data_IF_416073081955
#
_entry.id   IF_416073081955
#
_cell.length_a   1.000
_cell.length_b   1.000
_cell.length_c   1.000
_cell.angle_alpha   90.00
_cell.angle_beta   90.00
_cell.angle_gamma   90.00
#
_symmetry.space_group_name_H-M   'P 1'
#
loop_
_entity.id
_entity.type
_entity.pdbx_description
1 polymer ?
#
# COMPACT_ATOMS: atom_id res chain seq x y z
N UNK A 1 -14.31 -26.43 -64.63
CA UNK A 1 -13.65 -27.17 -63.56
C UNK A 1 -12.66 -26.68 -62.83
N UNK A 2 -11.81 -25.28 -62.73
CA UNK A 2 -10.85 -25.22 -62.23
C UNK A 2 -11.07 -24.27 -61.00
N UNK A 3 -12.02 -23.69 -61.03
CA UNK A 3 -12.32 -22.84 -59.55
C UNK A 3 -12.81 -23.21 -58.01
N UNK A 4 -12.92 -24.96 -58.34
CA UNK A 4 -13.58 -25.94 -57.28
C UNK A 4 -12.41 -26.46 -56.51
N UNK A 5 -11.39 -26.18 -56.98
CA UNK A 5 -9.93 -26.95 -56.29
C UNK A 5 -9.41 -25.46 -55.25
N UNK A 6 -9.26 -24.06 -55.94
CA UNK A 6 -8.69 -23.32 -55.11
C UNK A 6 -9.22 -22.71 -54.13
N UNK A 7 -11.00 -22.62 -54.30
CA UNK A 7 -11.83 -22.69 -52.82
C UNK A 7 -11.53 -23.94 -51.66
N UNK A 8 -11.37 -24.91 -52.40
CA UNK A 8 -10.65 -25.96 -51.72
C UNK A 8 -9.12 -25.76 -50.86
N UNK A 9 -8.23 -25.45 -51.10
CA UNK A 9 -6.81 -25.10 -51.06
C UNK A 9 -7.03 -23.80 -50.04
N UNK A 10 -8.18 -23.22 -50.05
CA UNK A 10 -8.32 -21.83 -49.37
C UNK A 10 -8.58 -22.31 -48.06
N UNK A 11 -9.96 -23.27 -47.97
CA UNK A 11 -10.54 -23.98 -46.86
C UNK A 11 -9.35 -25.14 -46.10
N UNK A 12 -8.68 -25.26 -46.65
CA UNK A 12 -7.57 -26.05 -45.97
C UNK A 12 -6.73 -25.25 -45.42
N UNK A 13 -6.54 -24.31 -45.83
CA UNK A 13 -5.28 -23.45 -45.38
C UNK A 13 -5.93 -22.65 -44.22
N UNK A 14 -6.98 -22.07 -44.36
CA UNK A 14 -8.26 -21.60 -43.14
C UNK A 14 -7.82 -22.93 -41.93
N UNK A 15 -8.52 -24.25 -42.01
CA UNK A 15 -8.63 -24.98 -41.15
C UNK A 15 -6.65 -25.29 -40.62
N UNK A 16 -5.81 -25.47 -41.41
CA UNK A 16 -4.30 -25.16 -40.53
C UNK A 16 -4.11 -24.00 -39.59
N UNK A 17 -4.58 -23.27 -39.95
CA UNK A 17 -4.56 -21.34 -39.91
C UNK A 17 -4.90 -22.11 -37.71
N UNK A 18 -6.07 -22.43 -38.11
CA UNK A 18 -7.35 -22.32 -37.23
C UNK A 18 -7.00 -23.25 -35.99
N UNK A 19 -6.34 -24.51 -36.77
CA UNK A 19 -6.06 -25.77 -35.82
C UNK A 19 -4.69 -24.85 -34.93
N UNK A 20 -3.72 -24.37 -36.17
CA UNK A 20 -2.44 -23.72 -35.08
C UNK A 20 -2.93 -22.67 -34.02
N UNK A 21 -3.73 -21.67 -34.45
CA UNK A 21 -4.46 -20.97 -33.55
C UNK A 21 -4.74 -21.67 -32.02
N UNK A 22 -5.79 -22.43 -32.28
CA UNK A 22 -6.01 -23.15 -31.22
C UNK A 22 -4.89 -23.89 -30.09
N UNK A 23 -4.05 -24.88 -31.30
CA UNK A 23 -2.35 -24.71 -30.57
C UNK A 23 -2.25 -24.12 -29.47
N UNK A 24 -1.45 -22.36 -29.82
CA UNK A 24 -1.13 -21.49 -29.88
C UNK A 24 -1.77 -21.28 -28.26
N UNK A 25 -3.49 -21.52 -28.25
CA UNK A 25 -4.31 -20.53 -27.24
C UNK A 25 -4.28 -21.65 -25.98
N UNK A 26 -4.35 -22.95 -26.33
CA UNK A 26 -4.10 -23.89 -25.51
C UNK A 26 -3.04 -24.12 -24.55
N UNK A 27 -1.88 -23.83 -25.17
CA UNK A 27 -0.59 -23.47 -24.58
C UNK A 27 -0.40 -22.15 -23.81
N UNK A 28 -0.99 -21.44 -23.73
CA UNK A 28 -1.27 -20.37 -23.48
C UNK A 28 -2.19 -20.35 -22.25
N UNK A 29 -3.13 -20.94 -22.91
CA UNK A 29 -4.35 -21.38 -21.29
C UNK A 29 -3.45 -21.83 -19.94
N UNK A 30 -2.54 -23.26 -20.41
CA UNK A 30 -1.56 -24.05 -19.98
C UNK A 30 -0.29 -23.00 -18.63
N UNK A 31 0.09 -22.48 -19.88
CA UNK A 31 1.11 -21.24 -19.02
C UNK A 31 0.16 -20.26 -17.95
N UNK A 32 -0.82 -19.84 -18.29
CA UNK A 32 -1.68 -19.32 -17.27
C UNK A 32 -1.63 -19.27 -16.44
N UNK A 33 -2.60 -21.43 -15.70
CA UNK A 33 -2.56 -21.75 -15.38
C UNK A 33 -1.77 -22.44 -14.07
N UNK A 34 -0.42 -22.60 -15.12
CA UNK A 34 0.43 -22.68 -13.81
C UNK A 34 1.13 -21.71 -13.44
N UNK A 35 1.75 -20.58 -14.21
CA UNK A 35 1.18 -19.00 -13.21
C UNK A 35 0.18 -18.87 -12.15
N UNK A 36 -0.72 -19.32 -12.45
CA UNK A 36 -1.76 -19.05 -11.31
C UNK A 36 -1.16 -19.66 -10.25
N UNK A 37 -1.18 -21.35 -10.30
CA UNK A 37 -0.82 -22.31 -8.98
C UNK A 37 0.62 -21.87 -8.56
N UNK A 38 1.57 -21.18 -9.44
CA UNK A 38 2.87 -21.04 -8.48
C UNK A 38 2.24 -19.66 -7.76
N UNK A 39 1.29 -18.59 -7.85
CA UNK A 39 1.07 -17.85 -7.50
C UNK A 39 0.34 -17.83 -6.13
N UNK A 40 -0.58 -19.10 -6.02
CA UNK A 40 -1.83 -19.74 -5.17
C UNK A 40 -0.87 -20.50 -4.26
N UNK A 41 0.51 -21.12 -4.39
CA UNK A 41 1.67 -21.67 -3.32
C UNK A 41 2.29 -20.27 -2.68
N UNK A 42 2.42 -19.24 -3.08
CA UNK A 42 2.59 -18.36 -2.54
C UNK A 42 1.84 -17.18 -1.26
N UNK A 43 0.46 -17.56 -1.74
CA UNK A 43 0.01 -17.33 -0.79
C UNK A 43 -0.96 -17.95 0.50
N UNK A 44 -0.76 -17.36 1.46
CA UNK A 44 -0.73 -17.80 2.86
C UNK A 44 -2.50 -18.20 3.02
N UNK A 45 -2.52 -19.51 3.88
CA UNK A 45 -3.83 -20.28 3.96
C UNK A 45 -5.03 -19.43 4.53
N UNK A 46 -6.26 -19.71 3.95
CA UNK A 46 -7.58 -18.86 4.28
C UNK A 46 -7.56 -18.76 5.91
N UNK A 47 -6.80 -18.70 7.08
CA UNK A 47 -7.83 -18.63 8.39
C UNK A 47 -7.97 -17.33 8.02
N UNK A 48 -9.89 -17.14 8.45
CA UNK A 48 -10.09 -15.79 9.00
C UNK A 48 -9.49 -14.97 9.96
N UNK A 49 -9.18 -14.58 9.84
CA UNK A 49 -7.97 -13.11 10.48
C UNK A 49 -8.57 -12.53 11.09
N UNK A 50 -9.40 -13.32 12.73
CA UNK A 50 -10.07 -12.82 13.51
C UNK A 50 -8.74 -11.81 14.03
N UNK A 51 -9.20 -10.82 14.14
CA UNK A 51 -8.24 -9.39 15.06
C UNK A 51 -7.80 -9.97 16.24
N UNK A 52 -6.97 -10.19 16.53
CA UNK A 52 -6.72 -10.14 17.39
C UNK A 52 -5.46 -9.46 17.77
N UNK A 53 -5.65 -8.04 18.73
CA UNK A 53 -5.20 -6.54 18.81
C UNK A 53 -3.72 -7.75 19.72
N UNK A 54 -3.00 -7.15 18.59
CA UNK A 54 -1.23 -7.39 19.02
C UNK A 54 -0.98 -6.79 20.49
N UNK A 55 -0.99 -7.63 21.41
CA UNK A 55 -0.09 -7.24 22.52
C UNK A 55 0.83 -7.47 22.79
N UNK A 56 1.30 -8.08 21.51
CA UNK A 56 3.07 -8.34 21.27
C UNK A 56 3.53 -6.73 20.97
N UNK A 57 3.75 -5.55 22.10
CA UNK A 57 4.45 -4.91 21.99
C UNK A 57 6.17 -5.27 22.41
N UNK A 58 6.60 -6.39 22.31
CA UNK A 58 7.94 -6.34 23.10
C UNK A 58 8.48 -7.63 22.00
N UNK A 59 8.35 -8.25 21.28
CA UNK A 59 9.11 -9.64 20.34
C UNK A 59 8.93 -9.06 18.99
N UNK A 60 10.05 -8.80 18.93
CA UNK A 60 10.59 -9.07 17.36
C UNK A 60 10.16 -10.24 16.38
N UNK A 61 9.45 -10.16 15.34
CA UNK A 61 8.84 -11.82 14.66
C UNK A 61 10.71 -12.39 13.75
N UNK A 62 10.91 -13.35 14.35
CA UNK A 62 12.02 -13.76 13.82
C UNK A 62 11.55 -14.33 12.86
N UNK A 63 12.05 -13.09 11.20
CA UNK A 63 11.90 -13.73 9.62
C UNK A 63 13.17 -14.58 9.16
N UNK A 64 12.96 -15.32 8.66
CA UNK A 64 13.22 -17.00 7.87
C UNK A 64 15.01 -16.12 6.74
N UNK A 65 16.01 -16.42 7.27
CA UNK A 65 17.00 -15.96 7.23
C UNK A 65 17.35 -15.76 5.56
N UNK A 66 17.40 -14.33 5.40
CA UNK A 66 17.57 -13.30 3.91
C UNK A 66 19.14 -12.70 5.06
N UNK A 67 20.20 -12.72 4.07
CA UNK A 67 21.60 -11.98 3.97
C UNK A 67 21.35 -10.82 5.49
N UNK A 68 22.17 -10.37 6.45
CA UNK A 68 21.35 -9.77 7.64
C UNK A 68 22.05 -8.52 7.64
N UNK A 69 23.10 -7.95 6.61
CA UNK A 69 23.46 -6.95 6.95
C UNK A 69 22.84 -6.28 6.09
N UNK A 70 22.43 -6.08 5.10
CA UNK A 70 21.60 -4.72 4.52
C UNK A 70 20.62 -4.36 5.00
N UNK A 71 19.67 -5.18 5.84
CA UNK A 71 18.53 -5.15 6.55
C UNK A 71 18.52 -4.23 7.39
N UNK A 72 19.58 -4.49 8.45
CA UNK A 72 19.84 -3.51 9.42
C UNK A 72 19.76 -2.45 9.05
N UNK A 73 21.08 -1.93 8.46
CA UNK A 73 21.27 -0.23 8.08
C UNK A 73 20.34 0.05 7.70
N UNK A 74 19.61 -0.55 7.17
CA UNK A 74 17.63 0.06 6.46
C UNK A 74 16.96 0.30 7.71
N UNK A 75 16.75 -0.56 8.49
CA UNK A 75 15.84 -0.83 9.49
C UNK A 75 16.23 0.51 10.34
N UNK A 76 17.88 1.11 10.66
CA UNK A 76 18.38 1.90 11.47
C UNK A 76 17.89 3.16 10.89
N UNK A 77 17.97 3.09 9.53
CA UNK A 77 17.66 4.53 9.31
C UNK A 77 16.38 4.90 8.86
N UNK A 78 15.09 3.94 8.67
CA UNK A 78 13.86 3.86 8.75
C UNK A 78 13.02 4.42 10.66
N UNK A 79 14.25 3.15 11.57
CA UNK A 79 13.73 4.23 12.82
C UNK A 79 14.25 5.53 13.47
N UNK A 80 15.37 6.09 12.52
CA UNK A 80 16.05 6.99 12.96
C UNK A 80 14.83 8.26 12.41
N UNK A 81 14.48 8.28 11.25
CA UNK A 81 13.67 8.70 10.11
C UNK A 81 11.97 8.78 11.47
N UNK A 82 11.36 7.50 11.63
CA UNK A 82 10.26 7.96 12.20
C UNK A 82 10.59 8.30 13.75
N UNK A 83 11.91 8.03 14.44
CA UNK A 83 12.02 9.00 15.80
C UNK A 83 12.20 10.38 15.71
N UNK A 84 12.83 10.86 14.82
CA UNK A 84 12.70 12.39 14.35
C UNK A 84 11.09 12.81 14.08
N UNK A 85 10.74 12.33 13.09
CA UNK A 85 9.29 12.73 12.74
C UNK A 85 8.36 12.44 14.41
N UNK A 86 8.34 11.63 15.70
CA UNK A 86 7.99 11.62 16.73
C UNK A 86 7.78 12.68 17.35
N UNK A 87 9.61 13.03 17.17
CA UNK A 87 9.80 14.26 17.72
C UNK A 87 9.50 16.01 17.45
N UNK A 88 9.61 16.14 16.20
CA UNK A 88 8.63 17.03 15.46
C UNK A 88 7.38 17.41 16.03
N UNK A 89 6.53 16.10 15.86
CA UNK A 89 5.37 16.27 16.17
C UNK A 89 5.47 16.34 18.03
N UNK A 90 5.81 16.32 18.78
CA UNK A 90 5.86 16.36 19.75
C UNK A 90 5.82 17.99 20.18
N UNK A 91 7.01 18.29 19.58
CA UNK A 91 7.56 19.77 19.59
C UNK A 91 6.61 20.55 19.73
N UNK A 92 5.61 20.22 18.14
CA UNK A 92 4.74 21.30 17.84
C UNK A 92 3.47 20.89 18.80
N UNK A 93 3.27 19.86 19.26
CA UNK A 93 1.84 19.96 19.72
C UNK A 93 2.55 20.29 21.80
N UNK A 94 3.47 20.48 21.71
CA UNK A 94 3.65 21.44 22.98
C UNK A 94 3.61 23.00 22.79
N UNK A 95 4.45 22.96 21.57
CA UNK A 95 4.78 24.43 21.61
C UNK A 95 2.97 24.84 21.65
N UNK A 96 1.72 24.15 20.50
CA UNK A 96 0.46 24.87 20.34
C UNK A 96 -0.41 24.70 21.26
N UNK A 97 0.17 23.65 22.89
CA UNK A 97 -1.17 23.54 24.05
C UNK A 97 -0.58 24.60 24.69
N UNK A 98 0.77 25.28 25.01
CA UNK A 98 1.10 26.63 25.77
C UNK A 98 0.48 27.79 24.83
N UNK A 99 0.80 27.61 23.71
CA UNK A 99 -0.29 29.14 22.75
C UNK A 99 -1.27 29.16 22.82
N UNK A 100 -2.30 27.97 23.06
CA UNK A 100 -4.00 27.54 23.22
C UNK A 100 -3.86 28.27 24.33
N UNK A 101 -3.51 27.68 25.61
CA UNK A 101 -3.29 28.21 27.28
C UNK A 101 -3.36 29.52 27.13
N UNK A 102 -1.93 30.54 26.68
CA UNK A 102 -1.89 32.10 26.54
C UNK A 102 -2.96 32.64 25.98
N UNK A 103 -3.19 31.87 24.87
CA UNK A 103 -5.12 32.88 24.02
C UNK A 103 -5.72 33.00 24.95
N UNK A 104 -6.26 31.67 25.96
CA UNK A 104 -7.27 31.13 26.61
C UNK A 104 -6.85 32.46 27.92
N UNK A 105 -6.10 32.82 28.42
CA UNK A 105 -5.69 33.80 29.48
C UNK A 105 -6.13 35.34 28.83
N UNK A 106 -5.65 35.43 27.28
CA UNK A 106 -5.88 36.70 27.06
C UNK A 106 -7.05 36.96 26.72
N UNK A 107 -7.45 36.09 26.19
CA UNK A 107 -9.37 35.82 25.56
C UNK A 107 -10.42 36.32 26.81
N UNK A 108 -9.82 35.63 27.92
CA UNK A 108 -10.29 36.23 29.16
C UNK A 108 -10.03 37.25 29.79
N UNK A 109 -9.07 38.06 29.83
CA UNK A 109 -8.53 38.91 30.12
C UNK A 109 -9.20 40.73 29.13
N UNK A 110 -9.66 40.15 27.67
CA UNK A 110 -10.25 40.98 27.10
C UNK A 110 -11.67 40.57 27.10
N UNK A 111 -12.43 39.82 27.83
CA UNK A 111 -13.93 39.20 27.79
C UNK A 111 -14.66 38.70 26.34
N UNK A 112 -13.72 38.83 25.70
CA UNK A 112 -14.03 37.97 24.06
C UNK A 112 -13.85 36.36 23.81
N UNK A 113 -14.54 35.54 23.22
CA UNK A 113 -14.21 34.29 23.04
C UNK A 113 -13.10 33.81 22.11
N UNK A 114 -12.54 32.90 22.70
CA UNK A 114 -11.04 32.55 22.19
C UNK A 114 -10.93 32.33 21.00
N UNK A 115 -12.22 31.74 20.44
CA UNK A 115 -12.36 32.07 18.40
C UNK A 115 -12.22 33.31 18.13
N UNK A 116 -12.47 34.57 18.63
CA UNK A 116 -12.69 35.90 18.11
C UNK A 116 -11.22 36.14 18.24
N UNK A 117 -10.59 35.90 19.22
CA UNK A 117 -9.23 36.32 19.30
C UNK A 117 -7.84 35.89 18.43
N UNK A 118 -8.43 34.08 18.27
CA UNK A 118 -7.83 33.69 17.30
C UNK A 118 -7.69 34.02 15.96
N UNK A 119 -9.29 34.61 15.31
CA UNK A 119 -8.89 35.01 14.34
C UNK A 119 -8.42 36.65 13.87
N UNK A 120 -8.31 37.10 15.08
CA UNK A 120 -7.47 38.57 15.41
C UNK A 120 -5.86 38.35 15.10
N UNK A 121 -5.95 37.12 15.79
CA UNK A 121 -4.34 36.64 15.21
C UNK A 121 -4.13 36.29 14.26
N UNK A 122 -4.93 35.81 12.88
CA UNK A 122 -5.58 35.27 11.95
C UNK A 122 -4.93 33.76 12.01
N UNK A 123 -5.73 32.93 12.92
CA UNK A 123 -4.92 31.57 13.38
C UNK A 123 -6.60 30.83 12.86
N UNK A 124 -6.67 29.97 12.52
CA UNK A 124 -7.92 29.12 12.53
C UNK A 124 -7.91 28.18 13.46
N UNK A 125 -9.24 27.97 13.85
CA UNK A 125 -9.03 26.80 15.25
C UNK A 125 -8.93 25.54 14.85
N UNK A 126 -8.62 25.41 13.62
CA UNK A 126 -8.39 23.85 13.29
C UNK A 126 -6.50 23.64 12.76
N UNK A 127 -5.98 24.76 12.77
CA UNK A 127 -4.18 24.34 12.94
C UNK A 127 -4.04 24.15 14.28
#
# INVERSE_FOLDING_TARGET
>A
MQNQTSDKKSTDALEVRTAALMATYNTLSDQRTALLRSLQQTTFPPTPRAYLPSTAAHTTPSLRGVPVDEDVELMSAAKTIIKEHIGRLHTYNEIKDVAQGLIGMIAEQRGVRVRDCLEEFGLDAKD
#
